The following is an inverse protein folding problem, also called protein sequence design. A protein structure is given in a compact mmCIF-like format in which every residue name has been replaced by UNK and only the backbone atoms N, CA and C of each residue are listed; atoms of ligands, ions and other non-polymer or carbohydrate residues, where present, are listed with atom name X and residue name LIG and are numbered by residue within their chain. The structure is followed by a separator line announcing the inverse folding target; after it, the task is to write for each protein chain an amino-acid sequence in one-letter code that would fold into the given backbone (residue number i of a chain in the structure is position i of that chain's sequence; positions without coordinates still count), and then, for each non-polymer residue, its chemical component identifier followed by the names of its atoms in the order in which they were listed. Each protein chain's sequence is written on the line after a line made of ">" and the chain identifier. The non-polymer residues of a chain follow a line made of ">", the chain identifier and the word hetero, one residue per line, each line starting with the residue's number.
data_IF_587323195771
#
_entry.id   IF_587323195771
#
_cell.length_a   1.000
_cell.length_b   1.000
_cell.length_c   1.000
_cell.angle_alpha   90.00
_cell.angle_beta   90.00
_cell.angle_gamma   90.00
#
_symmetry.space_group_name_H-M   'P 1'
#
loop_
_entity.id
_entity.type
_entity.pdbx_description
1 polymer ?
#
# COMPACT_ATOMS: atom_id res chain seq x y z
N UNK A 1 -23.15 1.94 -21.52
CA UNK A 1 -21.46 1.50 -21.58
C UNK A 1 -20.05 2.61 -21.82
N UNK A 2 -19.40 2.65 -20.94
CA UNK A 2 -17.97 3.88 -21.09
C UNK A 2 -17.10 2.89 -21.76
N UNK A 3 -16.73 3.66 -23.42
CA UNK A 3 -15.46 3.31 -23.89
C UNK A 3 -14.44 3.31 -23.38
N UNK A 4 -13.92 2.26 -23.08
CA UNK A 4 -12.36 2.64 -22.65
C UNK A 4 -11.02 2.80 -23.54
N UNK A 5 -10.45 3.78 -24.28
CA UNK A 5 -9.57 3.18 -25.41
C UNK A 5 -7.81 3.21 -24.47
N UNK A 6 -7.01 1.93 -25.11
CA UNK A 6 -5.89 1.83 -24.19
C UNK A 6 -4.81 1.98 -25.32
N UNK A 7 -3.58 2.99 -24.83
CA UNK A 7 -2.32 3.11 -25.22
C UNK A 7 -1.98 1.85 -25.53
N UNK A 8 -1.39 1.42 -26.75
CA UNK A 8 0.06 0.43 -26.53
C UNK A 8 1.17 0.37 -25.76
N UNK A 9 1.06 -0.31 -25.00
CA UNK A 9 2.51 -0.04 -23.53
C UNK A 9 3.55 -1.14 -24.45
N UNK A 10 4.96 -0.90 -24.22
CA UNK A 10 5.71 -1.75 -24.13
C UNK A 10 5.99 -3.14 -23.36
N UNK A 11 5.87 -4.08 -23.74
CA UNK A 11 6.22 -5.93 -23.11
C UNK A 11 7.53 -5.66 -22.09
N UNK A 12 7.51 -5.92 -21.20
CA UNK A 12 8.28 -6.02 -19.85
C UNK A 12 9.64 -7.13 -20.51
N UNK A 13 10.11 -7.00 -19.87
CA UNK A 13 11.69 -7.93 -20.15
C UNK A 13 11.50 -9.48 -19.17
N UNK A 14 11.57 -10.61 -19.75
CA UNK A 14 11.79 -11.84 -18.94
C UNK A 14 12.39 -11.85 -17.54
N UNK A 15 13.11 -10.83 -17.50
CA UNK A 15 14.23 -10.44 -16.08
C UNK A 15 13.48 -9.57 -15.12
N UNK A 16 12.91 -8.91 -15.93
CA UNK A 16 11.90 -8.08 -15.08
C UNK A 16 10.61 -8.45 -14.81
N UNK A 17 10.10 -9.72 -14.96
CA UNK A 17 8.75 -10.50 -15.11
C UNK A 17 9.25 -11.63 -13.66
N UNK A 18 10.74 -11.89 -13.68
CA UNK A 18 11.14 -13.03 -12.87
C UNK A 18 11.11 -12.18 -11.81
N UNK A 19 11.82 -11.15 -11.55
CA UNK A 19 12.03 -10.15 -10.47
C UNK A 19 10.41 -9.46 -9.62
N UNK A 20 9.78 -9.27 -10.47
CA UNK A 20 8.54 -8.80 -10.53
C UNK A 20 7.30 -9.95 -9.48
N UNK A 21 7.74 -11.30 -10.40
CA UNK A 21 6.93 -12.46 -9.77
C UNK A 21 7.60 -13.10 -8.47
N UNK A 22 9.10 -12.80 -7.75
CA UNK A 22 9.40 -13.00 -6.22
C UNK A 22 9.19 -11.79 -5.47
N UNK A 23 8.58 -10.39 -5.80
CA UNK A 23 8.11 -9.52 -4.85
C UNK A 23 7.04 -9.91 -4.55
N UNK A 24 6.17 -10.46 -5.77
CA UNK A 24 4.43 -10.93 -5.79
C UNK A 24 4.42 -11.82 -4.59
N UNK A 25 4.99 -12.52 -4.94
CA UNK A 25 5.26 -13.84 -3.53
C UNK A 25 5.74 -13.40 -1.91
N UNK A 26 6.64 -12.60 -2.13
CA UNK A 26 6.96 -11.62 -0.91
C UNK A 26 5.32 -10.73 -0.21
N UNK A 27 4.89 -10.18 -1.08
CA UNK A 27 3.75 -9.39 -0.79
C UNK A 27 2.68 -10.02 -0.89
N UNK A 28 2.36 -11.15 -1.28
CA UNK A 28 1.25 -11.95 -0.85
C UNK A 28 1.18 -12.92 0.52
N UNK A 29 0.12 -12.09 1.07
CA UNK A 29 -0.38 -12.71 2.06
C UNK A 29 -1.91 -13.39 2.25
N UNK A 30 -2.04 -14.15 3.08
CA UNK A 30 -3.42 -14.61 3.12
C UNK A 30 -4.77 -13.64 3.67
N UNK A 31 -5.35 -13.02 2.62
CA UNK A 31 -6.44 -12.07 2.58
C UNK A 31 -7.75 -12.66 3.57
N UNK A 32 -8.06 -12.19 4.31
CA UNK A 32 -9.59 -12.76 4.79
C UNK A 32 -10.14 -11.50 5.39
N UNK A 33 -11.53 -11.10 4.59
CA UNK A 33 -11.87 -10.10 4.39
C UNK A 33 -12.81 -9.89 5.28
N UNK A 34 -13.12 -10.72 6.25
CA UNK A 34 -13.81 -10.39 8.01
C UNK A 34 -12.96 -10.05 9.21
N UNK A 35 -10.86 -10.16 8.44
CA UNK A 35 -10.15 -10.04 9.73
C UNK A 35 -9.90 -7.96 9.54
N UNK A 36 -10.66 -7.40 8.57
CA UNK A 36 -10.60 -6.18 8.65
C UNK A 36 -12.01 -5.19 9.03
N UNK A 37 -11.70 -4.61 9.67
CA UNK A 37 -12.93 -3.93 10.22
C UNK A 37 -12.67 -2.31 9.51
N UNK A 38 -14.14 -1.89 9.31
CA UNK A 38 -13.78 -0.24 8.88
C UNK A 38 -13.46 0.69 9.86
N UNK A 39 -11.96 1.57 9.73
CA UNK A 39 -11.19 2.68 10.95
C UNK A 39 -12.69 3.71 10.76
N UNK A 40 -13.02 4.09 9.88
CA UNK A 40 -14.02 5.33 10.13
C UNK A 40 -15.62 4.90 10.80
N UNK A 41 -15.63 3.53 10.92
CA UNK A 41 -16.78 3.09 11.64
C UNK A 41 -16.54 3.15 13.23
N UNK A 42 -15.22 2.28 13.37
CA UNK A 42 -14.12 2.26 14.55
C UNK A 42 -14.39 3.27 15.35
N UNK A 43 -13.68 4.42 14.75
CA UNK A 43 -13.57 6.07 15.66
C UNK A 43 -14.50 6.31 15.62
N UNK A 44 -15.58 6.50 14.67
CA UNK A 44 -16.59 6.80 15.42
C UNK A 44 -17.85 6.27 16.63
N UNK A 45 -17.25 4.74 16.74
CA UNK A 45 -18.22 4.18 17.65
C UNK A 45 -17.80 4.44 18.74
N UNK A 46 -16.22 4.11 19.32
CA UNK A 46 -15.11 4.42 20.16
C UNK A 46 -15.56 6.42 20.87
N UNK A 47 -15.94 6.82 20.01
CA UNK A 47 -16.35 8.48 20.37
C UNK A 47 -16.93 8.20 21.10
N UNK A 48 -18.32 8.00 20.62
CA UNK A 48 -19.86 7.15 21.31
C UNK A 48 -19.91 6.64 22.78
N UNK A 49 -18.56 5.57 22.42
CA UNK A 49 -18.29 5.40 23.51
C UNK A 49 -18.34 5.74 24.79
N UNK A 50 -16.72 6.58 24.37
CA UNK A 50 -16.08 8.02 24.93
C UNK A 50 -17.44 8.36 25.79
N UNK A 51 -18.19 8.94 24.93
CA UNK A 51 -19.05 10.09 25.83
C UNK A 51 -20.16 9.42 26.65
N UNK A 52 -20.13 8.21 26.23
CA UNK A 52 -21.48 7.78 27.11
C UNK A 52 -20.79 7.17 28.55
N UNK A 53 -19.31 6.89 28.36
CA UNK A 53 -18.66 7.00 29.86
C UNK A 53 -18.22 7.79 30.31
N UNK A 54 -18.65 9.19 30.05
CA UNK A 54 -17.92 10.45 30.58
C UNK A 54 -16.70 10.39 30.13
N UNK A 55 -15.53 9.98 29.53
CA UNK A 55 -14.38 10.03 29.59
C UNK A 55 -13.88 11.18 28.42
N UNK A 56 -12.55 11.74 28.94
CA UNK A 56 -12.02 12.88 28.08
C UNK A 56 -11.62 12.61 26.71
N UNK A 57 -11.15 11.33 26.75
CA UNK A 57 -10.74 10.96 25.30
C UNK A 57 -11.52 9.39 25.14
N UNK A 58 -11.33 9.30 23.58
CA UNK A 58 -11.34 7.78 23.22
C UNK A 58 -10.08 6.85 23.17
N UNK A 59 -10.42 5.28 23.45
CA UNK A 59 -10.14 4.72 23.45
C UNK A 59 -9.05 4.42 21.83
N UNK A 60 -7.78 4.37 22.00
CA UNK A 60 -7.30 4.14 20.50
C UNK A 60 -7.21 3.02 20.17
N UNK A 61 -7.19 3.06 19.04
CA UNK A 61 -6.57 1.86 17.89
C UNK A 61 -6.30 1.70 16.63
N UNK A 62 -6.03 0.38 16.60
CA UNK A 62 -4.80 0.34 15.34
C UNK A 62 -5.39 0.45 13.89
N UNK A 63 -5.42 1.31 13.29
CA UNK A 63 -6.31 1.41 11.39
C UNK A 63 -5.03 0.02 10.44
N UNK A 64 -6.03 -0.94 10.52
CA UNK A 64 -5.27 -2.20 9.47
C UNK A 64 -5.49 -2.24 8.28
N UNK A 65 -6.25 -0.85 7.48
CA UNK A 65 -6.42 -0.40 6.54
C UNK A 65 -5.27 -0.02 5.24
N UNK A 66 -4.53 0.87 6.07
CA UNK A 66 -3.49 1.42 5.47
C UNK A 66 -1.95 0.41 4.92
N UNK A 67 -1.37 1.12 3.97
CA UNK A 67 -0.55 0.44 3.22
C UNK A 67 0.79 0.04 4.04
N UNK A 68 0.96 -0.85 4.36
CA UNK A 68 1.89 -1.55 5.07
C UNK A 68 3.11 -0.77 5.97
N UNK A 69 3.04 0.87 5.98
CA UNK A 69 4.04 1.39 6.88
C UNK A 69 3.94 0.99 8.25
N UNK A 70 2.73 0.77 8.68
CA UNK A 70 2.21 0.53 10.50
C UNK A 70 1.55 -0.53 10.78
N UNK A 71 1.96 -1.58 9.44
CA UNK A 71 1.69 -3.06 10.44
C UNK A 71 2.53 -3.74 10.79
N UNK A 72 2.48 -4.56 12.01
CA UNK A 72 3.73 -5.17 12.55
C UNK A 72 3.82 -6.48 11.66
N UNK A 73 3.40 -6.51 11.08
CA UNK A 73 3.40 -8.27 9.99
C UNK A 73 4.31 -8.08 9.11
N UNK A 74 4.36 -6.38 8.30
CA UNK A 74 5.43 -6.35 7.29
C UNK A 74 6.69 -5.91 7.02
N UNK A 75 7.42 -5.64 8.15
CA UNK A 75 8.75 -5.48 8.67
C UNK A 75 10.11 -6.17 7.72
N UNK A 76 9.96 -7.26 7.45
CA UNK A 76 10.55 -7.83 6.76
C UNK A 76 10.51 -7.82 4.76
N UNK A 77 9.49 -6.97 4.48
CA UNK A 77 9.35 -6.50 3.11
C UNK A 77 10.45 -5.40 2.29
N UNK A 78 10.75 -4.62 2.93
CA UNK A 78 10.83 -3.25 2.01
C UNK A 78 12.57 -2.99 1.96
N UNK A 79 13.19 -4.50 2.16
CA UNK A 79 14.64 -4.61 1.27
C UNK A 79 14.85 -5.07 0.07
N UNK A 80 13.54 -6.07 -0.42
CA UNK A 80 13.15 -6.20 -1.90
C UNK A 80 12.94 -5.25 -2.86
N UNK A 81 11.90 -4.08 -2.83
CA UNK A 81 11.78 -3.34 -3.80
C UNK A 81 12.79 -2.12 -3.97
N UNK A 82 13.82 -1.67 -3.35
CA UNK A 82 15.20 -0.78 -3.37
C UNK A 82 15.94 -1.69 -4.68
N UNK A 83 16.06 -2.74 -4.60
CA UNK A 83 16.74 -3.61 -5.58
C UNK A 83 16.41 -3.76 -6.77
N UNK A 84 14.53 -3.50 -6.93
CA UNK A 84 14.13 -3.09 -8.57
C UNK A 84 14.09 -2.21 -8.68
N UNK A 85 14.30 -1.23 -8.26
CA UNK A 85 14.43 0.22 -8.82
C UNK A 85 15.94 0.23 -9.21
N UNK A 86 16.29 0.12 -9.09
CA UNK A 86 17.91 -0.18 -9.20
C UNK A 86 18.44 -0.71 -10.81
N UNK A 87 17.44 -1.42 -11.51
CA UNK A 87 17.30 -1.99 -12.67
C UNK A 87 16.46 -1.73 -13.49
N UNK A 88 15.31 -0.44 -13.27
CA UNK A 88 14.54 0.04 -14.02
C UNK A 88 15.12 1.55 -14.52
N UNK A 89 14.98 1.90 -16.03
CA UNK A 89 16.14 3.58 -16.13
C UNK A 89 15.14 4.28 -16.00
N UNK A 90 13.75 4.40 -15.36
CA UNK A 90 13.01 5.04 -14.44
C UNK A 90 13.68 6.13 -13.23
N UNK A 91 15.11 5.83 -13.03
CA UNK A 91 15.56 6.96 -12.05
C UNK A 91 16.41 8.07 -12.47
N UNK A 92 16.10 7.69 -14.53
CA UNK A 92 16.35 9.31 -15.09
C UNK A 92 15.89 10.11 -15.62
N UNK A 93 14.24 9.67 -15.52
CA UNK A 93 13.04 10.35 -16.08
C UNK A 93 12.18 11.18 -14.87
N UNK A 94 12.50 11.17 -13.61
CA UNK A 94 11.30 11.69 -12.42
C UNK A 94 12.81 13.03 -12.27
N UNK A 95 14.27 13.02 -12.09
CA UNK A 95 14.91 13.73 -11.89
C UNK A 95 15.11 14.96 -13.23
N UNK A 96 14.55 14.57 -14.25
CA UNK A 96 14.09 15.55 -15.17
C UNK A 96 12.63 16.23 -15.34
N UNK A 97 12.05 15.62 -14.60
CA UNK A 97 10.44 16.30 -14.65
C UNK A 97 10.57 17.56 -13.29
N UNK A 98 11.24 17.25 -12.53
CA UNK A 98 11.83 18.38 -11.49
C UNK A 98 12.53 19.73 -11.56
N UNK A 99 13.39 19.58 -13.27
CA UNK A 99 14.24 20.39 -13.16
C UNK A 99 13.67 21.26 -14.24
N UNK A 100 13.36 21.46 -14.79
CA UNK A 100 12.23 22.29 -15.49
C UNK A 100 11.89 23.71 -14.83
N UNK A 101 12.53 24.31 -15.34
CA UNK A 101 12.09 25.99 -15.14
C UNK A 101 10.25 26.17 -14.52
#
# INVERSE_FOLDING_TARGET
>A
MRKLNYPETAKATNTQISKAKDIIKKLTFTFDASSFENPSLQKHYRHLEGLALDRDAPDDFTDLTGSQYNCPKYHKQSTCITNLSSTLPLAMCITYVYSQP
#
